data_IF_283448310971
#
_entry.id   IF_283448310971
#
_cell.length_a   1.000
_cell.length_b   1.000
_cell.length_c   1.000
_cell.angle_alpha   90.00
_cell.angle_beta   90.00
_cell.angle_gamma   90.00
#
_symmetry.space_group_name_H-M   'P 1'
#
loop_
_entity.id
_entity.type
_entity.pdbx_description
1 polymer ?
#
# COMPACT_ATOMS: atom_id res chain seq x y z
N UNK A 1 29.01 11.48 -1.68
CA UNK A 1 29.06 10.82 -0.66
C UNK A 1 28.02 9.92 -0.16
N UNK A 2 27.33 8.50 -0.26
CA UNK A 2 26.36 7.55 -0.92
C UNK A 2 25.34 8.08 0.56
N UNK A 3 24.69 8.86 0.57
CA UNK A 3 23.26 9.55 1.54
C UNK A 3 22.24 8.17 1.78
N UNK A 4 22.07 7.30 0.77
CA UNK A 4 21.47 6.11 0.76
C UNK A 4 21.24 4.91 1.78
N UNK A 5 22.09 4.81 2.39
CA UNK A 5 21.84 3.71 3.66
C UNK A 5 21.40 4.46 5.13
N UNK A 6 21.47 5.42 5.25
CA UNK A 6 20.65 6.68 6.56
C UNK A 6 19.25 6.80 6.14
N UNK A 7 18.68 6.75 5.26
CA UNK A 7 17.18 6.71 5.20
C UNK A 7 15.72 5.46 5.18
N UNK A 8 16.76 4.68 5.47
CA UNK A 8 15.58 3.06 5.50
C UNK A 8 15.27 3.47 7.15
N UNK A 9 16.04 3.37 8.00
CA UNK A 9 16.09 3.92 9.75
C UNK A 9 14.93 4.63 10.31
N UNK A 10 14.23 5.66 9.06
CA UNK A 10 13.47 6.74 9.50
C UNK A 10 12.37 6.18 10.76
N UNK A 11 11.83 5.29 10.69
CA UNK A 11 10.78 5.37 11.34
C UNK A 11 10.40 3.82 11.89
N UNK A 12 10.86 3.15 12.34
CA UNK A 12 11.11 2.00 12.68
C UNK A 12 12.57 1.35 13.55
N UNK A 13 13.49 1.98 13.67
CA UNK A 13 14.54 1.55 14.15
C UNK A 13 14.58 1.83 16.02
N UNK A 14 13.74 2.74 16.07
CA UNK A 14 13.81 3.25 17.93
C UNK A 14 12.52 2.47 18.80
N UNK A 15 11.68 1.59 17.95
CA UNK A 15 10.49 0.84 18.57
C UNK A 15 10.61 -0.33 19.01
N UNK A 16 9.72 -0.83 19.75
CA UNK A 16 9.73 -2.28 20.21
C UNK A 16 8.84 -2.88 19.22
N UNK A 17 9.55 -3.95 18.92
CA UNK A 17 9.21 -4.72 17.61
C UNK A 17 7.89 -5.20 17.57
N UNK A 18 7.27 -5.18 18.34
CA UNK A 18 5.45 -4.97 18.45
C UNK A 18 4.81 -3.25 17.53
N UNK A 19 5.96 -2.32 17.45
CA UNK A 19 5.31 -1.38 16.51
C UNK A 19 6.68 -1.11 15.50
N UNK A 20 7.45 -1.70 15.02
CA UNK A 20 8.06 -2.27 13.79
C UNK A 20 7.25 -2.27 12.55
N UNK A 21 7.66 -2.22 11.90
CA UNK A 21 6.67 -3.04 10.31
C UNK A 21 7.89 -4.07 10.43
N UNK A 22 7.10 -5.33 10.06
CA UNK A 22 8.42 -6.35 9.86
C UNK A 22 8.75 -6.47 8.34
N UNK A 23 9.94 -6.92 8.70
CA UNK A 23 11.59 -6.86 7.43
C UNK A 23 10.32 -7.68 6.23
N UNK A 24 10.10 -8.30 6.43
CA UNK A 24 9.29 -9.21 4.83
C UNK A 24 7.66 -9.45 5.28
N UNK A 25 6.82 -9.23 4.76
CA UNK A 25 5.29 -9.89 4.92
C UNK A 25 4.76 -10.30 3.65
N UNK A 26 4.14 -11.79 3.92
CA UNK A 26 3.72 -12.26 2.91
C UNK A 26 1.83 -12.22 2.81
N UNK A 27 1.75 -11.57 1.64
CA UNK A 27 0.09 -11.02 1.92
C UNK A 27 -0.28 -12.28 1.08
N UNK A 28 -1.23 -12.88 1.12
CA UNK A 28 -2.34 -13.69 0.40
C UNK A 28 -3.75 -12.77 -0.09
N UNK A 29 -4.03 -12.73 -1.22
CA UNK A 29 -5.46 -12.27 -2.02
C UNK A 29 -5.91 -13.52 -2.78
N UNK A 30 -7.36 -13.84 -1.79
CA UNK A 30 -7.93 -15.08 -2.24
C UNK A 30 -9.43 -14.73 -2.59
N UNK A 31 -10.13 -14.92 -3.90
CA UNK A 31 -11.18 -14.82 -4.35
C UNK A 31 -12.26 -15.84 -3.61
N UNK A 32 -12.83 -15.37 -2.55
CA UNK A 32 -13.54 -16.45 -1.83
C UNK A 32 -14.98 -16.63 -2.52
N UNK A 33 -15.55 -15.92 -3.36
CA UNK A 33 -16.87 -15.91 -3.93
C UNK A 33 -16.63 -15.68 -5.52
N UNK A 34 -17.26 -16.22 -6.67
CA UNK A 34 -16.99 -16.00 -7.87
C UNK A 34 -18.46 -15.18 -8.33
N UNK A 35 -19.37 -14.91 -7.88
CA UNK A 35 -20.87 -14.57 -7.84
C UNK A 35 -20.81 -13.40 -8.46
N UNK A 36 -22.01 -12.62 -8.71
CA UNK A 36 -22.14 -11.52 -9.04
C UNK A 36 -21.24 -10.35 -8.82
N UNK A 37 -20.92 -10.16 -7.04
CA UNK A 37 -19.94 -9.18 -6.86
C UNK A 37 -18.98 -10.36 -6.13
N UNK A 38 -17.66 -10.27 -6.86
CA UNK A 38 -16.35 -11.09 -6.15
C UNK A 38 -15.94 -10.58 -5.33
N UNK A 39 -15.51 -11.50 -3.92
CA UNK A 39 -15.33 -10.80 -2.94
C UNK A 39 -13.67 -11.39 -2.54
N UNK A 40 -12.52 -10.44 -2.36
CA UNK A 40 -11.07 -10.58 -1.75
C UNK A 40 -11.17 -10.72 -0.38
N UNK A 41 -10.26 -11.94 -0.14
CA UNK A 41 -10.06 -11.91 1.76
C UNK A 41 -8.67 -11.92 1.52
N UNK A 42 -8.17 -10.99 2.45
CA UNK A 42 -6.64 -10.45 2.39
C UNK A 42 -5.96 -11.40 3.97
N UNK A 43 -5.05 -12.63 3.81
CA UNK A 43 -4.53 -13.01 4.74
C UNK A 43 -3.02 -12.77 5.29
N UNK A 44 -2.41 -12.54 6.43
CA UNK A 44 -1.05 -12.37 6.76
C UNK A 44 -0.95 -14.02 7.53
N UNK A 45 0.47 -14.27 7.09
CA UNK A 45 0.63 -15.30 7.80
C UNK A 45 -0.25 -16.13 8.31
N UNK A 46 -1.44 -16.59 7.32
CA UNK A 46 -2.82 -17.49 7.41
C UNK A 46 -3.77 -16.79 8.31
N UNK A 47 -3.62 -15.64 9.03
CA UNK A 47 -4.33 -14.94 9.58
C UNK A 47 -5.12 -13.74 8.61
N UNK A 48 -6.45 -14.02 8.85
CA UNK A 48 -7.49 -12.95 7.73
C UNK A 48 -7.20 -11.44 8.57
N UNK A 49 -6.87 -10.42 7.64
CA UNK A 49 -6.71 -8.94 8.32
C UNK A 49 -7.74 -8.40 6.93
N UNK A 50 -8.07 -7.28 8.24
CA UNK A 50 -9.37 -6.27 7.79
C UNK A 50 -10.68 -7.41 7.52
N UNK A 51 -11.21 -6.26 6.59
CA UNK A 51 -12.95 -7.19 6.13
C UNK A 51 -12.69 -8.18 5.12
N UNK A 52 -13.57 -9.05 4.62
CA UNK A 52 -13.87 -9.48 3.17
C UNK A 52 -14.42 -8.03 2.38
N UNK A 53 -13.99 -8.26 1.25
CA UNK A 53 -14.26 -6.70 0.58
C UNK A 53 -14.22 -6.96 -1.01
N UNK A 54 -15.28 -6.54 -1.40
CA UNK A 54 -16.01 -6.14 -3.02
C UNK A 54 -15.24 -4.82 -3.83
N UNK A 55 -15.49 -4.71 -4.83
CA UNK A 55 -15.31 -3.57 -5.43
C UNK A 55 -16.37 -2.21 -5.21
N UNK A 56 -17.47 -2.62 -4.35
CA UNK A 56 -17.86 -1.33 -3.67
C UNK A 56 -18.55 -0.64 -4.82
N UNK A 57 -18.31 -1.19 -5.96
CA UNK A 57 -19.14 -0.25 -7.02
C UNK A 57 -20.39 -0.99 -8.23
N UNK A 58 -20.67 0.06 -8.68
CA UNK A 58 -21.65 -0.50 -9.55
C UNK A 58 -21.16 -1.58 -11.11
N UNK A 59 -20.04 -1.59 -11.01
CA UNK A 59 -19.29 -2.03 -12.34
C UNK A 59 -18.18 -2.99 -11.44
N UNK A 60 -17.89 -4.43 -12.16
CA UNK A 60 -16.70 -5.02 -11.87
C UNK A 60 -15.53 -3.92 -11.80
N UNK A 61 -14.77 -3.29 -11.67
CA UNK A 61 -13.94 -2.28 -11.91
C UNK A 61 -12.41 -2.65 -11.03
N UNK A 62 -12.33 -3.90 -10.03
CA UNK A 62 -11.35 -4.56 -9.79
C UNK A 62 -10.39 -3.99 -8.14
N UNK A 63 -11.55 -3.00 -7.63
CA UNK A 63 -11.12 -2.13 -6.33
C UNK A 63 -11.06 -2.95 -4.90
N UNK A 64 -11.18 -4.24 -4.99
CA UNK A 64 -11.84 -5.07 -4.08
C UNK A 64 -10.12 -5.71 -3.62
N UNK A 65 -9.14 -5.04 -4.83
CA UNK A 65 -7.07 -5.66 -4.58
C UNK A 65 -6.57 -4.23 -3.93
N UNK A 66 -7.74 -3.19 -3.83
CA UNK A 66 -6.55 -1.49 -3.67
C UNK A 66 -5.68 -1.82 -2.12
N UNK A 67 -5.94 -2.92 -1.30
CA UNK A 67 -4.97 -3.01 -0.38
C UNK A 67 -3.73 -2.88 -0.78
N UNK A 68 -3.46 -3.58 -1.77
CA UNK A 68 -2.08 -3.67 -2.26
C UNK A 68 -1.03 -2.50 -2.38
N UNK A 69 -1.79 -1.46 -2.62
CA UNK A 69 -1.43 -0.05 -2.43
C UNK A 69 -1.22 0.18 -0.91
N UNK A 70 -1.86 -0.39 0.01
CA UNK A 70 -1.22 0.26 1.42
C UNK A 70 0.01 -0.61 1.90
N UNK A 71 0.21 -2.13 1.25
CA UNK A 71 1.25 -3.23 1.64
C UNK A 71 2.58 -2.55 0.54
N UNK A 72 2.59 -2.02 -0.72
CA UNK A 72 3.41 -1.41 -1.54
C UNK A 72 4.07 0.41 -0.37
N UNK A 73 2.42 0.96 -0.51
CA UNK A 73 3.34 2.39 0.32
C UNK A 73 4.33 1.93 1.54
N UNK A 74 4.06 1.08 2.26
CA UNK A 74 4.60 0.45 3.33
C UNK A 74 6.18 -0.05 3.09
N UNK A 75 6.35 -0.58 1.90
CA UNK A 75 7.42 -1.13 1.64
C UNK A 75 8.21 -0.26 0.91
N UNK A 76 7.62 0.57 0.01
CA UNK A 76 8.66 1.56 -0.61
C UNK A 76 8.75 3.03 -0.29
N UNK A 77 7.73 3.39 0.69
CA UNK A 77 7.71 4.65 1.26
C UNK A 77 8.34 4.66 2.55
N UNK A 78 8.13 3.44 3.52
CA UNK A 78 8.51 3.49 4.73
C UNK A 78 7.17 3.82 5.23
N UNK A 79 5.94 4.71 5.00
CA UNK A 79 4.63 4.77 5.44
C UNK A 79 3.53 4.54 5.00
N UNK A 80 2.42 3.91 5.77
CA UNK A 80 1.11 3.48 5.46
C UNK A 80 0.69 3.19 6.63
N UNK A 81 0.02 4.41 7.28
CA UNK A 81 -1.16 4.34 8.29
C UNK A 81 -1.73 2.97 8.11
N UNK A 82 -2.92 2.74 7.58
CA UNK A 82 -3.36 1.65 6.57
C UNK A 82 -2.97 0.61 7.08
N UNK A 83 -1.55 0.11 6.43
CA UNK A 83 -0.84 -0.94 6.93
C UNK A 83 -0.25 -1.11 8.36
N UNK A 84 0.18 0.08 8.79
CA UNK A 84 0.56 -0.18 11.01
C UNK A 84 -0.78 -0.18 11.30
N UNK A 85 -2.18 -0.15 10.95
CA UNK A 85 -3.24 -0.67 11.29
C UNK A 85 -3.78 -1.55 11.41
N UNK A 86 -3.84 -2.63 9.67
CA UNK A 86 -4.47 -3.43 9.54
C UNK A 86 -2.96 -4.60 10.21
N UNK A 87 -1.87 -4.16 10.59
CA UNK A 87 -0.77 -4.64 10.97
C UNK A 87 -0.85 -5.60 12.58
N UNK A 88 -1.08 -4.34 12.95
CA UNK A 88 -1.59 -4.08 14.29
C UNK A 88 0.14 -3.43 14.98
N UNK A 89 0.97 -3.02 13.87
CA UNK A 89 1.93 -2.34 14.26
C UNK A 89 1.61 -0.18 14.45
N UNK A 90 0.71 0.26 14.81
CA UNK A 90 0.87 1.56 15.17
C UNK A 90 2.00 1.46 16.44
N UNK A 91 2.54 2.90 16.08
CA UNK A 91 3.55 3.50 17.09
C UNK A 91 2.91 4.13 18.34
N UNK A 92 2.39 3.21 19.44
CA UNK A 92 1.62 3.79 20.74
C UNK A 92 2.39 3.90 22.04
N UNK A 93 3.67 3.42 21.64
CA UNK A 93 4.53 4.24 22.57
C UNK A 93 4.60 5.38 22.89
N UNK A 94 4.91 6.04 21.54
CA UNK A 94 4.63 7.71 21.12
C UNK A 94 3.60 8.52 20.97
N UNK A 95 2.53 8.77 22.21
CA UNK A 95 1.15 9.27 21.76
C UNK A 95 1.23 10.38 20.37
N UNK A 96 2.54 11.15 20.02
CA UNK A 96 2.09 11.69 18.89
C UNK A 96 2.15 11.03 17.72
N UNK A 97 2.76 10.26 17.52
CA UNK A 97 2.66 9.44 16.01
C UNK A 97 1.91 8.66 16.36
N UNK A 98 1.45 7.72 17.64
CA UNK A 98 0.06 7.67 17.50
C UNK A 98 -1.27 7.83 16.90
N UNK A 99 -1.00 9.32 17.08
CA UNK A 99 -2.24 10.34 17.01
C UNK A 99 -2.05 11.06 15.65
N UNK A 100 -0.80 11.02 15.37
CA UNK A 100 -0.67 12.20 14.06
C UNK A 100 -0.42 10.93 12.90
N UNK A 101 0.67 10.36 12.90
CA UNK A 101 1.43 9.49 11.33
C UNK A 101 0.44 8.21 11.52
N UNK A 102 0.06 7.69 12.68
CA UNK A 102 -0.84 6.36 12.52
C UNK A 102 -2.35 6.81 12.72
N UNK A 103 -2.68 7.59 12.94
CA UNK A 103 -3.68 8.38 13.28
C UNK A 103 -4.76 8.29 12.17
N UNK A 104 -6.34 8.71 12.30
CA UNK A 104 -7.27 8.77 11.39
C UNK A 104 -7.60 9.66 10.44
N UNK A 105 -6.59 10.57 10.68
CA UNK A 105 -6.67 11.03 9.37
C UNK A 105 -5.38 11.14 8.32
N UNK A 106 -3.91 10.39 8.34
CA UNK A 106 -3.08 10.04 8.20
C UNK A 106 -4.11 8.75 7.14
N UNK A 107 -4.67 8.22 8.03
CA UNK A 107 -5.13 6.61 7.38
C UNK A 107 -6.55 6.83 6.25
N UNK A 108 -6.76 8.06 6.00
CA UNK A 108 -8.41 8.33 5.90
C UNK A 108 -7.59 9.26 4.01
N UNK A 109 -6.18 9.64 4.32
CA UNK A 109 -5.42 10.48 3.45
C UNK A 109 -4.89 9.74 3.26
N UNK A 110 -4.23 8.55 3.07
CA UNK A 110 -4.25 7.18 2.87
C UNK A 110 -4.97 6.50 1.47
N UNK A 111 -6.40 6.36 2.23
CA UNK A 111 -7.17 5.99 1.19
C UNK A 111 -7.68 6.64 0.20
N UNK A 112 -7.82 8.02 0.83
CA UNK A 112 -8.04 9.06 -0.59
C UNK A 112 -7.29 9.12 -1.84
N UNK A 113 -5.92 9.03 -1.16
CA UNK A 113 -4.37 8.83 -2.73
C UNK A 113 -4.99 7.46 -3.03
N UNK A 114 -5.40 6.35 -2.42
CA UNK A 114 -5.94 5.33 -3.18
C UNK A 114 -6.29 5.39 -4.30
N UNK A 115 -7.90 5.65 -3.61
CA UNK A 115 -9.00 6.31 -4.36
C UNK A 115 -8.70 7.27 -5.86
N UNK A 116 -8.06 8.43 -5.47
CA UNK A 116 -7.58 9.22 -6.25
C UNK A 116 -6.81 8.54 -7.96
N UNK A 117 -5.40 7.77 -7.19
CA UNK A 117 -4.80 7.29 -7.97
C UNK A 117 -5.52 5.51 -8.67
N UNK A 118 -6.34 5.06 -8.49
CA UNK A 118 -7.70 4.05 -9.03
C UNK A 118 -8.26 4.82 -9.63
N UNK A 119 -8.85 5.75 -9.55
CA UNK A 119 -9.55 7.13 -10.49
C UNK A 119 -8.86 7.33 -11.82
N UNK A 120 -7.39 7.75 -11.53
CA UNK A 120 -6.66 7.93 -12.45
C UNK A 120 -6.49 6.57 -14.04
N UNK A 121 -5.57 5.78 -12.35
CA UNK A 121 -5.47 4.74 -13.42
C UNK A 121 -6.76 4.17 -14.24
N UNK A 122 -7.66 3.98 -13.72
CA UNK A 122 -8.74 3.51 -14.97
C UNK A 122 -8.73 4.01 -16.20
N UNK A 123 -8.35 5.78 -16.32
CA UNK A 123 -8.65 6.12 -17.22
C UNK A 123 -7.28 6.01 -18.75
N UNK A 124 -6.22 5.64 -17.77
CA UNK A 124 -4.53 4.93 -18.48
C UNK A 124 -4.35 3.49 -18.14
N UNK A 125 -5.69 2.66 -18.68
CA UNK A 125 -5.48 1.35 -18.78
C UNK A 125 -4.28 0.48 -17.43
N UNK A 126 -5.10 1.08 -15.99
CA UNK A 126 -3.93 0.38 -15.13
C UNK A 126 -2.43 0.74 -15.15
N UNK A 127 -2.17 1.67 -16.19
CA UNK A 127 -0.18 1.68 -16.29
C UNK A 127 -0.01 0.88 -16.52
N UNK A 128 -1.03 0.31 -17.78
CA UNK A 128 -0.14 -1.34 -18.56
C UNK A 128 0.47 -0.30 -20.15
N UNK A 129 2.19 -1.01 -19.53
CA UNK A 129 3.11 -0.62 -20.40
C UNK A 129 3.36 1.11 -20.10
N UNK A 130 2.74 2.21 -19.13
CA UNK A 130 3.11 3.03 -19.14
C UNK A 130 4.43 3.14 -17.89
N UNK A 131 5.29 4.44 -17.93
CA UNK A 131 6.42 4.22 -17.20
C UNK A 131 6.24 5.66 -16.22
N UNK A 132 5.15 6.22 -16.10
CA UNK A 132 4.85 7.58 -15.66
C UNK A 132 3.66 8.17 -14.79
N UNK A 133 3.22 8.45 -13.99
CA UNK A 133 2.55 8.90 -13.33
C UNK A 133 1.85 10.70 -13.49
N UNK A 134 0.78 10.83 -13.69
CA UNK A 134 0.89 12.36 -14.12
C UNK A 134 1.33 13.15 -12.62
N UNK A 135 1.86 14.48 -13.13
CA UNK A 135 2.70 15.45 -12.38
C UNK A 135 1.88 16.18 -11.21
N UNK A 136 0.66 16.57 -11.74
CA UNK A 136 -0.53 16.98 -11.62
C UNK A 136 -1.12 15.96 -9.91
N UNK A 137 -1.45 14.68 -10.39
CA UNK A 137 -1.62 13.60 -9.08
C UNK A 137 -0.70 13.80 -8.37
N UNK A 138 0.58 13.40 -8.92
CA UNK A 138 2.15 13.85 -8.12
C UNK A 138 2.18 14.74 -6.96
N UNK A 139 1.70 15.93 -7.55
CA UNK A 139 1.64 17.21 -6.93
C UNK A 139 0.09 17.21 -5.99
N UNK A 140 -0.62 17.06 -6.10
CA UNK A 140 -1.68 16.78 -5.40
C UNK A 140 -1.51 15.99 -4.12
N UNK A 141 -0.79 14.82 -4.31
CA UNK A 141 -0.22 13.74 -3.30
C UNK A 141 0.65 14.13 -2.45
N UNK A 142 1.35 15.25 -3.12
CA UNK A 142 2.50 15.87 -1.98
C UNK A 142 1.90 16.86 -1.78
N UNK A 143 1.15 17.53 -1.88
CA UNK A 143 -0.15 18.30 -0.66
C UNK A 143 -0.59 17.97 0.55
N UNK A 144 -1.24 16.83 -0.42
CA UNK A 144 -1.85 15.60 0.98
C UNK A 144 -1.29 15.27 2.34
N UNK A 145 0.05 14.57 1.59
CA UNK A 145 0.98 14.47 2.54
C UNK A 145 1.72 15.10 3.32
N UNK A 146 1.90 16.66 3.16
CA UNK A 146 2.40 17.43 3.64
C UNK A 146 2.97 17.34 5.27
N UNK A 147 1.41 16.85 6.16
CA UNK A 147 1.37 17.19 7.33
C UNK A 147 1.92 16.28 7.83
N UNK A 148 2.19 14.93 7.28
CA UNK A 148 2.77 13.51 7.92
C UNK A 148 4.60 13.58 7.64
N UNK A 149 5.09 12.49 7.95
CA UNK A 149 6.72 12.36 7.77
C UNK A 149 6.88 11.85 6.59
N UNK A 150 6.00 11.14 5.25
CA UNK A 150 6.10 10.83 4.09
C UNK A 150 6.26 11.89 3.47
N UNK A 151 6.25 13.41 3.82
CA UNK A 151 6.29 14.45 3.13
C UNK A 151 7.95 14.52 2.94
N UNK A 152 8.72 13.75 3.30
CA UNK A 152 10.43 13.98 2.92
C UNK A 152 10.16 12.91 1.53
N UNK A 153 9.37 12.44 1.50
CA UNK A 153 9.02 11.08 0.00
C UNK A 153 9.13 12.13 -1.38
N UNK A 154 10.18 12.26 -2.33
CA UNK A 154 9.75 12.90 -3.54
C UNK A 154 9.13 12.36 -4.35
N UNK A 155 8.49 13.11 -5.42
CA UNK A 155 7.61 13.11 -6.17
C UNK A 155 8.39 11.56 -6.75
N UNK A 156 9.37 11.29 -7.27
CA UNK A 156 10.09 10.17 -8.35
C UNK A 156 9.86 8.88 -6.78
N UNK A 157 10.14 9.22 -5.88
CA UNK A 157 9.41 7.73 -4.59
C UNK A 157 8.19 7.49 -5.20
N UNK A 158 7.36 8.33 -4.90
CA UNK A 158 5.68 8.07 -5.25
C UNK A 158 5.51 7.55 -6.30
N UNK A 159 6.29 8.11 -7.57
CA UNK A 159 5.44 7.46 -9.12
C UNK A 159 5.94 6.45 -8.96
N UNK A 160 7.65 5.76 -8.13
CA UNK A 160 7.88 4.73 -8.44
C UNK A 160 7.26 3.25 -7.28
N UNK A 161 6.54 3.97 -6.39
CA UNK A 161 5.61 3.35 -5.55
C UNK A 161 4.31 3.13 -6.28
N UNK A 162 3.50 3.94 -6.90
CA UNK A 162 2.45 4.00 -7.30
C UNK A 162 2.20 3.03 -8.52
N UNK A 163 3.30 3.04 -9.61
CA UNK A 163 3.53 1.72 -10.94
C UNK A 163 3.59 0.51 -10.31
N UNK A 164 4.61 0.60 -9.10
CA UNK A 164 4.58 -1.17 -8.23
C UNK A 164 3.79 -1.74 -7.72
N UNK A 165 2.55 -0.50 -7.50
CA UNK A 165 1.39 -1.08 -6.85
C UNK A 165 0.65 -1.60 -8.05
N UNK A 166 0.12 -0.59 -9.39
CA UNK A 166 -0.36 -1.06 -10.43
C UNK A 166 0.46 -2.11 -11.02
N UNK A 167 1.65 -2.92 -10.58
CA UNK A 167 2.20 -3.86 -11.48
C UNK A 167 1.61 -4.88 -10.34
N UNK A 168 1.47 -5.33 -9.07
CA UNK A 168 0.78 -5.90 -8.33
C UNK A 168 -0.36 -6.31 -8.64
N UNK A 169 -1.43 -4.89 -8.56
CA UNK A 169 -2.72 -4.74 -8.94
C UNK A 169 -3.19 -5.43 -9.78
N UNK A 170 -2.50 -5.29 -11.31
CA UNK A 170 -2.57 -6.02 -12.37
C UNK A 170 -2.28 -7.69 -12.48
N UNK A 171 -1.17 -8.18 -12.03
CA UNK A 171 -0.98 -9.49 -11.24
C UNK A 171 -2.22 -10.25 -10.82
N UNK A 172 -3.05 -9.73 -9.68
CA UNK A 172 -3.91 -9.96 -8.60
C UNK A 172 -4.97 -10.15 -9.56
N UNK A 173 -5.57 -9.51 -10.29
CA UNK A 173 -6.60 -9.26 -11.12
C UNK A 173 -6.49 -10.22 -12.38
N UNK A 174 -5.35 -10.15 -13.07
CA UNK A 174 -5.28 -10.87 -13.82
C UNK A 174 -5.54 -12.76 -13.39
N UNK A 175 -5.30 -12.92 -12.56
CA UNK A 175 -5.08 -14.52 -11.75
C UNK A 175 -5.86 -14.76 -10.63
N UNK A 176 -7.18 -13.59 -9.94
CA UNK A 176 -7.85 -13.83 -9.80
C UNK A 176 -7.44 -13.97 -7.99
N UNK A 177 -6.33 -13.61 -7.77
CA UNK A 177 -5.87 -13.54 -6.72
C UNK A 177 -4.11 -13.42 -6.85
N UNK A 178 -3.69 -13.81 -6.18
CA UNK A 178 -2.45 -13.98 -5.64
C UNK A 178 -1.45 -14.33 -4.43
N UNK A 179 -0.62 -14.31 -4.48
CA UNK A 179 0.40 -14.25 -2.59
C UNK A 179 1.90 -13.33 -3.30
N UNK A 180 1.46 -11.57 -2.43
CA UNK A 180 2.53 -11.42 -3.10
C UNK A 180 3.91 -11.19 -1.65
N UNK A 181 5.17 -11.13 -1.67
CA UNK A 181 6.13 -11.28 -1.13
C UNK A 181 6.20 -9.62 -0.65
N UNK A 182 6.26 -8.69 0.27
CA UNK A 182 6.94 -7.46 0.19
C UNK A 182 7.92 -7.38 1.43
N UNK A 183 9.79 -6.97 1.09
CA UNK A 183 10.66 -6.96 1.65
C UNK A 183 10.95 -5.47 1.69
N UNK A 184 10.67 -5.10 2.57
CA UNK A 184 10.79 -3.84 3.22
C UNK A 184 12.38 -3.52 3.86
N UNK A 185 12.51 -4.34 3.75
CA UNK A 185 14.23 -4.21 4.18
C UNK A 185 15.25 -3.42 2.83
N UNK A 186 14.64 -4.63 1.68
CA UNK A 186 15.32 -4.32 0.44
C UNK A 186 15.02 -3.73 -0.35
N UNK A 187 13.15 -2.92 0.02
CA UNK A 187 12.49 -2.25 -0.91
C UNK A 187 12.22 -3.29 -2.02
N UNK A 188 11.51 -3.93 -2.31
CA UNK A 188 11.40 -5.16 -3.13
C UNK A 188 10.20 -6.15 -3.04
N UNK A 189 9.49 -5.97 -4.02
CA UNK A 189 8.04 -6.98 -4.07
C UNK A 189 8.07 -7.63 -4.92
N UNK A 190 7.04 -9.20 -4.62
CA UNK A 190 7.22 -10.30 -5.78
C UNK A 190 6.45 -10.48 -5.86
N UNK A 191 5.55 -11.08 -7.11
CA UNK A 191 4.15 -11.78 -7.00
C UNK A 191 4.51 -13.01 -6.90
N UNK A 192 3.28 -13.79 -7.02
CA UNK A 192 3.67 -14.92 -7.11
C UNK A 192 2.33 -15.96 -7.19
N UNK A 193 1.67 -16.66 -8.13
CA UNK A 193 0.26 -17.40 -8.34
C UNK A 193 -0.19 -17.89 -7.24
N UNK A 194 -1.42 -18.28 -7.28
CA UNK A 194 -1.69 -19.09 -6.35
C UNK A 194 -1.91 -20.38 -7.29
N UNK A 195 -1.50 -21.07 -6.50
CA UNK A 195 -1.47 -22.60 -7.06
C UNK A 195 -3.13 -23.24 -7.20
#
# INVERSE_FOLDING_TARGET
MPRTKKYIDLYNSEYGTNEQLPSELVVRFEEINNETYPQVRVTLNSEQVGDIIDDNSYSNDGYRYHDVFHYTFATLLGWSPCARAMLKRKRKSNDDLDRIEDGARAAITEEAISLIIFNNARNNDYFNKRTKVDDTILTIIKNMTEPFEVRLRSKTEWEKAILKSYEMFRCLIENGGGIINFNLENKNIIYQKLN
#
